data_IF_757900514797
#
_entry.id   IF_757900514797
#
_cell.length_a   1.000
_cell.length_b   1.000
_cell.length_c   1.000
_cell.angle_alpha   90.00
_cell.angle_beta   90.00
_cell.angle_gamma   90.00
#
_symmetry.space_group_name_H-M   'P 1'
#
loop_
_entity.id
_entity.type
_entity.pdbx_description
1 polymer ?
#
# COMPACT_ATOMS: atom_id res chain seq x y z
N UNK A 1 30.21 -28.88 80.28
CA UNK A 1 31.52 -28.67 79.67
C UNK A 1 31.08 -28.33 78.34
N UNK A 2 31.46 -26.85 77.55
CA UNK A 2 32.47 -26.56 76.69
C UNK A 2 30.90 -26.29 75.70
N UNK A 3 30.69 -24.88 75.26
CA UNK A 3 30.91 -23.94 74.79
C UNK A 3 31.65 -23.88 73.29
N UNK A 4 31.28 -23.40 72.41
CA UNK A 4 32.04 -22.40 71.82
C UNK A 4 30.90 -22.07 70.65
N UNK A 5 31.08 -20.93 70.63
CA UNK A 5 30.32 -19.52 69.89
C UNK A 5 31.04 -19.15 68.65
N UNK A 6 30.25 -19.85 67.42
CA UNK A 6 31.17 -18.86 65.81
C UNK A 6 29.79 -18.44 65.77
N UNK A 7 30.63 -16.68 65.53
CA UNK A 7 30.25 -15.80 65.00
C UNK A 7 30.33 -16.10 62.95
N UNK A 8 29.44 -16.38 62.50
CA UNK A 8 29.17 -16.34 61.46
C UNK A 8 29.46 -14.43 60.50
N UNK A 9 30.41 -13.97 60.15
CA UNK A 9 29.95 -12.96 59.23
C UNK A 9 29.66 -12.94 58.19
N UNK A 10 28.17 -11.89 57.83
CA UNK A 10 27.64 -11.58 57.43
C UNK A 10 28.60 -11.01 56.09
N UNK A 11 28.83 -11.11 54.78
CA UNK A 11 29.19 -10.59 53.54
C UNK A 11 28.23 -10.27 52.95
N UNK A 12 27.92 -8.90 53.13
CA UNK A 12 26.37 -8.37 52.12
C UNK A 12 27.61 -8.10 50.76
N UNK A 13 27.60 -9.04 49.70
CA UNK A 13 27.87 -8.97 48.73
C UNK A 13 26.46 -7.77 47.45
N UNK A 14 26.60 -6.47 47.55
CA UNK A 14 25.85 -5.86 46.48
C UNK A 14 26.24 -5.77 45.14
N UNK A 15 25.61 -7.10 44.48
CA UNK A 15 25.51 -7.51 43.19
C UNK A 15 24.83 -6.27 42.27
N UNK A 16 25.98 -5.79 41.79
CA UNK A 16 25.09 -4.04 40.64
C UNK A 16 24.95 -4.75 39.41
N UNK A 17 24.11 -5.61 38.85
CA UNK A 17 23.65 -5.88 37.36
C UNK A 17 23.79 -4.55 36.29
N UNK A 18 24.48 -5.19 35.51
CA UNK A 18 24.02 -3.81 34.45
C UNK A 18 22.63 -4.53 33.82
N UNK A 19 21.80 -3.24 33.70
CA UNK A 19 20.45 -3.10 32.87
C UNK A 19 20.83 -2.96 31.82
N UNK A 20 20.26 -4.12 31.16
CA UNK A 20 20.50 -4.56 29.60
C UNK A 20 19.18 -3.75 28.86
N UNK A 21 19.61 -2.80 28.52
CA UNK A 21 18.43 -1.91 28.09
C UNK A 21 18.09 -3.14 27.00
N UNK A 22 17.18 -4.09 27.00
CA UNK A 22 16.13 -4.43 25.96
C UNK A 22 15.66 -3.99 24.93
N UNK A 23 16.72 -3.79 23.68
CA UNK A 23 15.97 -3.06 22.62
C UNK A 23 14.51 -3.60 22.29
N UNK A 24 13.56 -3.05 22.52
CA UNK A 24 12.64 -3.46 22.03
C UNK A 24 12.74 -4.17 20.18
N UNK A 25 12.49 -5.53 19.55
CA UNK A 25 12.12 -5.65 18.16
C UNK A 25 11.23 -4.58 17.83
N UNK A 26 11.94 -3.89 16.24
CA UNK A 26 11.09 -3.15 15.64
C UNK A 26 10.23 -3.99 15.08
N UNK A 27 8.95 -3.56 15.07
CA UNK A 27 8.10 -4.05 14.52
C UNK A 27 7.80 -4.61 13.36
N UNK A 28 7.91 -5.93 13.02
CA UNK A 28 8.44 -6.98 11.30
C UNK A 28 7.02 -6.12 10.84
N UNK A 29 7.50 -6.01 9.18
CA UNK A 29 6.75 -5.21 8.42
C UNK A 29 5.24 -6.35 8.33
N UNK A 30 4.46 -6.25 8.50
CA UNK A 30 3.01 -6.20 8.83
C UNK A 30 2.80 -7.46 7.66
N UNK A 31 2.92 -8.76 7.74
CA UNK A 31 2.65 -9.59 6.87
C UNK A 31 1.63 -9.09 5.87
N UNK A 32 1.90 -9.14 4.46
CA UNK A 32 0.59 -9.64 3.57
C UNK A 32 0.07 -10.35 4.01
N UNK A 33 -1.22 -9.82 4.07
CA UNK A 33 -2.84 -10.37 4.59
C UNK A 33 -2.96 -11.63 3.61
N UNK A 34 -2.90 -12.64 3.07
CA UNK A 34 -3.39 -13.16 2.48
C UNK A 34 -4.49 -13.80 2.57
N UNK A 35 -5.65 -13.33 1.33
CA UNK A 35 -7.02 -13.43 1.40
C UNK A 35 -7.25 -14.40 0.56
N UNK A 36 -7.84 -15.83 0.76
CA UNK A 36 -8.63 -16.77 0.19
C UNK A 36 -9.48 -16.23 -0.70
N UNK A 37 -9.14 -15.11 -1.84
CA UNK A 37 -10.08 -14.71 -2.27
C UNK A 37 -9.13 -14.06 -4.08
N UNK A 38 -10.12 -13.98 -5.05
CA UNK A 38 -9.91 -13.56 -6.54
C UNK A 38 -9.57 -12.05 -6.20
N UNK A 39 -8.63 -11.66 -6.76
CA UNK A 39 -8.69 -10.04 -7.53
C UNK A 39 -10.01 -9.74 -7.35
N UNK A 40 -10.83 -9.38 -7.66
CA UNK A 40 -12.25 -8.98 -7.68
C UNK A 40 -13.24 -9.27 -6.81
N UNK A 41 -12.77 -10.51 -5.84
CA UNK A 41 -13.63 -10.28 -4.80
C UNK A 41 -12.92 -9.44 -3.98
N UNK A 42 -11.46 -9.10 -3.36
CA UNK A 42 -10.91 -8.24 -3.02
C UNK A 42 -10.74 -7.20 -3.33
N UNK A 43 -11.45 -6.79 -4.42
CA UNK A 43 -11.44 -4.96 -4.54
C UNK A 43 -12.97 -4.69 -4.22
N UNK A 44 -13.64 -5.82 -4.38
CA UNK A 44 -15.10 -5.79 -3.39
C UNK A 44 -15.30 -5.53 -2.35
N UNK A 45 -14.59 -5.58 -1.71
CA UNK A 45 -14.21 -5.55 0.08
C UNK A 45 -13.01 -4.87 0.59
N UNK A 46 -11.87 -4.66 -0.03
CA UNK A 46 -11.10 -4.10 0.24
C UNK A 46 -10.60 -2.35 0.82
N UNK A 47 -10.83 -2.19 1.78
CA UNK A 47 -10.92 -0.44 1.64
C UNK A 47 -9.66 0.12 1.47
N UNK A 48 -9.78 0.92 0.73
CA UNK A 48 -8.66 1.91 0.22
C UNK A 48 -7.49 3.01 1.14
N UNK A 49 -6.91 4.11 0.51
CA UNK A 49 -6.44 4.93 1.58
C UNK A 49 -7.54 5.60 2.22
N UNK A 50 -6.95 6.11 3.35
CA UNK A 50 -7.70 6.84 4.30
C UNK A 50 -7.60 8.18 4.17
N UNK A 51 -8.99 8.88 3.96
CA UNK A 51 -9.14 10.07 4.21
C UNK A 51 -9.32 10.96 5.21
N UNK A 52 -8.60 11.91 5.13
CA UNK A 52 -8.31 12.90 6.31
C UNK A 52 -9.49 13.89 6.31
N UNK A 53 -9.79 14.38 7.64
CA UNK A 53 -10.48 15.78 7.44
C UNK A 53 -9.87 16.77 7.16
N UNK A 54 -9.88 18.13 6.24
CA UNK A 54 -9.29 19.18 5.93
C UNK A 54 -8.89 18.55 4.67
N UNK A 55 -8.94 17.70 4.56
CA UNK A 55 -8.80 17.22 2.74
C UNK A 55 -9.07 17.99 1.45
N UNK A 56 -10.36 18.17 2.15
CA UNK A 56 -11.27 18.87 1.15
C UNK A 56 -11.68 20.25 1.85
N UNK A 57 -10.95 20.77 2.70
CA UNK A 57 -10.93 22.51 3.31
C UNK A 57 -12.12 22.04 4.29
N UNK A 58 -12.89 21.26 4.43
CA UNK A 58 -13.99 21.54 5.82
C UNK A 58 -14.22 20.51 7.33
N UNK A 59 -13.65 21.34 7.96
CA UNK A 59 -13.57 20.65 9.12
C UNK A 59 -14.62 20.08 9.98
N UNK A 60 -15.72 21.12 10.15
CA UNK A 60 -16.55 20.51 10.88
C UNK A 60 -16.36 20.91 12.50
N UNK A 61 -15.29 20.57 12.81
CA UNK A 61 -15.07 21.10 14.04
C UNK A 61 -13.70 19.75 14.72
N UNK A 62 -13.62 18.98 13.46
CA UNK A 62 -12.57 17.99 13.48
C UNK A 62 -10.76 18.36 13.29
N UNK A 63 -10.14 17.86 13.84
CA UNK A 63 -8.66 18.25 13.58
C UNK A 63 -8.76 17.63 12.13
N UNK A 64 -7.16 18.59 11.16
CA UNK A 64 -7.37 18.02 9.88
C UNK A 64 -6.21 16.60 9.92
N UNK A 65 -5.89 15.90 11.26
CA UNK A 65 -5.70 14.77 11.18
C UNK A 65 -6.33 13.67 11.13
N UNK A 66 -7.58 14.19 11.70
CA UNK A 66 -8.67 13.26 12.34
C UNK A 66 -8.97 12.37 10.88
N UNK A 67 -9.38 10.69 10.76
CA UNK A 67 -9.48 10.04 9.80
C UNK A 67 -11.26 10.77 9.96
N UNK A 68 -11.92 10.81 8.40
CA UNK A 68 -12.79 10.93 8.13
C UNK A 68 -13.67 10.38 7.54
N UNK A 69 -12.82 9.07 6.76
CA UNK A 69 -13.27 7.55 6.04
C UNK A 69 -11.76 6.78 5.48
N UNK A 70 -12.61 5.97 4.99
CA UNK A 70 -11.41 5.62 3.58
C UNK A 70 -12.61 5.36 2.52
N UNK A 71 -11.37 5.52 1.19
CA UNK A 71 -11.66 5.28 -0.13
C UNK A 71 -11.64 3.55 -0.33
N UNK A 72 -12.30 3.93 -1.53
CA UNK A 72 -12.66 2.08 -2.18
C UNK A 72 -12.50 2.49 -3.54
N UNK A 73 -12.35 1.14 -4.30
CA UNK A 73 -12.06 0.58 -5.86
C UNK A 73 -13.10 0.12 -6.41
N UNK A 74 -14.42 0.84 -5.80
CA UNK A 74 -15.59 0.16 -6.13
C UNK A 74 -16.30 0.77 -8.11
N UNK A 75 -15.26 1.99 -8.62
CA UNK A 75 -15.52 2.17 -9.63
C UNK A 75 -14.67 1.22 -10.80
N UNK A 76 -13.17 1.11 -10.18
CA UNK A 76 -12.60 0.03 -11.10
C UNK A 76 -13.53 -1.00 -11.33
N UNK A 77 -13.79 -1.59 -9.84
CA UNK A 77 -14.71 -2.94 -9.87
C UNK A 77 -15.57 -2.87 -10.87
N UNK A 78 -16.26 -1.96 -11.38
CA UNK A 78 -17.32 -1.69 -12.04
C UNK A 78 -16.79 -1.41 -13.36
N UNK A 79 -15.80 -0.77 -13.72
CA UNK A 79 -15.07 -0.48 -14.66
C UNK A 79 -14.56 -1.99 -15.77
N UNK A 80 -13.89 -2.78 -14.86
CA UNK A 80 -13.68 -4.00 -14.87
C UNK A 80 -14.97 -4.87 -15.57
N UNK A 81 -16.03 -5.08 -14.81
CA UNK A 81 -16.61 -5.48 -14.83
C UNK A 81 -17.74 -5.28 -16.54
N UNK A 82 -17.92 -3.71 -16.69
CA UNK A 82 -18.48 -3.27 -17.69
C UNK A 82 -18.03 -3.41 -19.11
N UNK A 83 -16.29 -3.35 -19.00
CA UNK A 83 -15.49 -3.58 -20.14
C UNK A 83 -15.41 -4.79 -20.48
N UNK A 84 -15.57 -6.12 -19.58
CA UNK A 84 -15.54 -7.52 -19.85
C UNK A 84 -13.95 -7.89 -19.37
N UNK A 85 -13.52 -7.01 -19.02
CA UNK A 85 -11.81 -7.68 -18.33
C UNK A 85 -11.76 -8.33 -17.33
N UNK A 86 -11.96 -9.24 -18.02
CA UNK A 86 -11.32 -10.77 -17.01
C UNK A 86 -10.15 -11.12 -16.64
N UNK A 87 -9.98 -11.21 -15.01
CA UNK A 87 -9.13 -11.33 -14.40
C UNK A 87 -8.48 -13.38 -13.83
N UNK A 88 -9.33 -13.49 -14.57
CA UNK A 88 -9.75 -15.32 -13.83
C UNK A 88 -8.75 -16.24 -14.43
N UNK A 89 -8.27 -15.71 -15.20
CA UNK A 89 -7.69 -16.77 -16.82
C UNK A 89 -5.97 -16.94 -16.22
N UNK A 90 -5.35 -15.98 -15.18
CA UNK A 90 -4.25 -16.38 -15.27
C UNK A 90 -3.75 -15.25 -13.60
N UNK A 91 -2.39 -15.69 -13.63
CA UNK A 91 -1.40 -14.81 -12.43
C UNK A 91 -1.62 -13.69 -12.87
N UNK A 92 -1.61 -12.74 -12.00
CA UNK A 92 -1.53 -10.85 -12.42
C UNK A 92 -1.30 -10.26 -11.84
N UNK A 93 -0.82 -9.20 -11.60
CA UNK A 93 -0.70 -7.55 -10.72
C UNK A 93 -1.73 -6.65 -10.89
N UNK A 94 -2.34 -6.42 -10.17
CA UNK A 94 -3.49 -5.45 -10.71
C UNK A 94 -3.09 -3.77 -10.15
N UNK A 95 -2.60 -2.93 -11.13
CA UNK A 95 -2.64 -1.58 -10.08
C UNK A 95 -4.02 -0.84 -10.02
N UNK A 96 -4.41 -0.91 -8.94
CA UNK A 96 -5.63 -0.44 -8.80
C UNK A 96 -5.93 1.28 -8.30
N UNK A 97 -6.21 1.93 -9.34
CA UNK A 97 -6.73 3.31 -8.91
C UNK A 97 -7.51 3.20 -7.88
N UNK A 98 -7.70 4.05 -6.78
CA UNK A 98 -8.61 4.34 -5.93
C UNK A 98 -9.69 5.01 -6.45
N UNK A 99 -11.12 5.11 -5.83
CA UNK A 99 -12.37 6.07 -6.81
C UNK A 99 -11.82 7.69 -6.33
N UNK A 100 -11.12 7.92 -5.90
CA UNK A 100 -10.42 9.35 -6.09
C UNK A 100 -9.36 9.90 -6.95
N UNK A 101 -8.78 8.74 -7.46
CA UNK A 101 -7.87 8.89 -8.66
C UNK A 101 -9.08 8.48 -9.87
N UNK A 102 -10.07 8.10 -10.09
CA UNK A 102 -10.83 8.09 -10.89
C UNK A 102 -12.15 9.46 -10.73
N UNK A 103 -12.35 9.80 -10.09
CA UNK A 103 -12.83 11.25 -9.27
C UNK A 103 -12.09 12.37 -10.46
N UNK A 104 -10.53 11.95 -9.77
CA UNK A 104 -9.65 13.05 -10.31
C UNK A 104 -9.95 13.22 -11.98
N UNK A 105 -9.51 11.76 -12.74
CA UNK A 105 -9.33 11.13 -14.11
C UNK A 105 -10.67 12.00 -14.74
N UNK A 106 -11.65 11.97 -14.11
CA UNK A 106 -12.56 11.98 -14.93
C UNK A 106 -12.83 13.60 -15.00
N UNK A 107 -12.92 14.53 -14.15
CA UNK A 107 -12.59 15.81 -13.72
C UNK A 107 -11.90 16.79 -14.47
N UNK A 108 -10.41 15.85 -14.39
CA UNK A 108 -8.81 16.43 -15.13
C UNK A 108 -8.73 16.27 -16.73
N UNK A 109 -8.83 14.99 -16.62
CA UNK A 109 -8.31 14.39 -18.10
C UNK A 109 -9.57 13.91 -19.21
N UNK A 110 -10.64 13.18 -18.63
CA UNK A 110 -11.85 13.09 -19.03
C UNK A 110 -11.82 12.18 -20.25
N UNK A 111 -10.14 11.43 -20.48
CA UNK A 111 -10.51 10.19 -21.05
C UNK A 111 -11.34 9.54 -20.63
N UNK A 112 -12.08 8.47 -21.59
CA UNK A 112 -12.83 7.35 -21.58
C UNK A 112 -12.44 6.03 -21.18
N UNK A 113 -13.06 5.82 -19.90
CA UNK A 113 -12.00 4.56 -19.28
C UNK A 113 -12.42 2.92 -20.51
N UNK A 114 -11.69 2.22 -20.94
CA UNK A 114 -12.10 1.78 -22.12
C UNK A 114 -11.33 0.26 -21.53
N UNK A 115 -11.50 -0.71 -22.25
CA UNK A 115 -10.87 -2.14 -22.37
C UNK A 115 -9.49 -1.58 -22.46
N UNK A 116 -8.90 -0.77 -22.95
CA UNK A 116 -7.29 -0.89 -23.33
C UNK A 116 -6.83 -0.23 -21.98
N UNK A 117 -7.18 0.92 -21.65
CA UNK A 117 -6.98 1.28 -20.19
C UNK A 117 -6.97 0.07 -19.23
N UNK A 118 -7.63 -0.14 -19.25
CA UNK A 118 -8.16 -0.94 -18.04
C UNK A 118 -7.08 -2.06 -18.03
N UNK A 119 -6.36 -2.78 -19.26
CA UNK A 119 -5.78 -3.64 -19.53
C UNK A 119 -4.24 -3.20 -19.01
N UNK A 120 -4.12 -1.80 -19.37
CA UNK A 120 -2.72 -1.03 -19.10
C UNK A 120 -2.63 -1.16 -17.45
N UNK A 121 -3.68 -1.15 -16.63
CA UNK A 121 -3.00 -1.38 -15.46
C UNK A 121 -2.78 -2.92 -15.09
N UNK A 122 -2.97 -3.99 -15.36
CA UNK A 122 -2.64 -5.16 -15.44
C UNK A 122 -1.65 -5.53 -15.89
N UNK A 123 -0.18 -6.26 -15.27
CA UNK A 123 0.73 -6.39 -15.03
C UNK A 123 0.71 -8.45 -15.37
N UNK A 124 1.07 -8.80 -16.34
CA UNK A 124 1.42 -10.39 -16.01
C UNK A 124 2.32 -10.65 -14.65
N UNK A 125 1.77 -12.27 -14.28
CA UNK A 125 2.44 -12.40 -12.61
C UNK A 125 2.55 -11.72 -11.68
N UNK A 126 2.59 -12.45 -10.26
CA UNK A 126 2.76 -11.73 -9.18
C UNK A 126 4.00 -10.73 -9.26
N UNK A 127 3.81 -9.53 -8.95
CA UNK A 127 4.73 -8.62 -8.86
C UNK A 127 4.35 -7.95 -7.67
N UNK A 128 5.59 -7.97 -6.33
CA UNK A 128 5.42 -7.25 -5.24
C UNK A 128 6.05 -6.43 -5.41
N UNK A 129 6.22 -4.89 -4.75
CA UNK A 129 6.19 -3.80 -4.51
C UNK A 129 8.10 -3.63 -5.17
N UNK A 130 8.87 -4.30 -4.85
CA UNK A 130 10.44 -4.31 -5.00
C UNK A 130 10.52 -5.22 -6.49
N UNK A 131 9.75 -5.88 -7.38
CA UNK A 131 9.27 -6.57 -8.70
C UNK A 131 8.97 -5.03 -9.35
N UNK A 132 8.18 -4.38 -8.97
CA UNK A 132 8.09 -2.64 -9.68
C UNK A 132 9.01 -1.85 -9.70
N UNK A 133 9.81 -1.99 -9.36
CA UNK A 133 10.78 -0.96 -9.92
C UNK A 133 12.22 -1.07 -10.96
N UNK A 134 11.50 -1.92 -12.16
CA UNK A 134 11.61 -1.68 -13.42
C UNK A 134 10.30 -1.67 -14.62
N UNK A 135 11.12 -1.97 -15.69
CA UNK A 135 9.11 -0.97 -17.02
C UNK A 135 8.93 -2.78 -16.70
N UNK A 136 7.79 -2.51 -16.61
CA UNK A 136 6.38 -3.15 -16.73
C UNK A 136 5.72 -3.19 -17.84
N UNK A 137 5.88 -4.73 -18.74
CA UNK A 137 5.23 -5.14 -19.82
C UNK A 137 3.61 -5.17 -19.07
N UNK A 138 2.25 -4.49 -19.61
CA UNK A 138 0.96 -4.47 -19.81
C UNK A 138 0.71 -5.30 -20.59
N UNK A 139 -0.88 -5.91 -20.25
CA UNK A 139 -1.84 -7.00 -20.63
C UNK A 139 -2.35 -6.49 -21.66
N UNK A 140 -2.06 -5.01 -21.85
CA UNK A 140 -2.80 -4.31 -23.71
C UNK A 140 -1.26 -4.35 -24.64
N UNK A 141 0.15 -4.91 -23.59
CA UNK A 141 1.25 -4.88 -24.66
C UNK A 141 1.77 -3.62 -25.04
N UNK A 142 1.27 -2.52 -24.03
CA UNK A 142 2.27 -1.34 -23.47
C UNK A 142 3.52 -1.59 -22.65
N UNK A 143 4.17 -0.44 -22.41
CA UNK A 143 5.14 -0.83 -21.64
C UNK A 143 4.69 0.46 -20.25
N UNK A 144 4.65 0.10 -18.93
CA UNK A 144 5.17 1.13 -18.16
C UNK A 144 6.54 1.49 -17.44
N UNK A 145 6.79 2.79 -17.69
CA UNK A 145 8.21 3.20 -17.18
C UNK A 145 8.61 3.12 -15.49
N UNK A 146 9.11 2.68 -15.50
CA UNK A 146 9.72 2.45 -13.81
C UNK A 146 10.73 3.28 -13.39
N UNK A 147 10.36 4.74 -12.18
CA UNK A 147 11.87 5.46 -11.86
C UNK A 147 10.95 5.64 -10.23
N UNK A 148 12.19 6.70 -9.92
CA UNK A 148 12.40 6.81 -8.26
C UNK A 148 12.66 7.79 -8.27
N UNK A 149 11.24 8.82 -7.77
CA UNK A 149 11.58 10.48 -7.23
C UNK A 149 11.05 10.61 -6.09
N UNK A 150 11.83 11.66 -5.38
CA UNK A 150 11.36 12.20 -3.81
C UNK A 150 11.41 10.54 -2.98
N UNK A 151 12.40 9.59 -2.96
CA UNK A 151 12.21 8.90 -2.05
C UNK A 151 10.69 7.57 -2.64
N UNK A 152 9.96 7.56 -3.43
CA UNK A 152 9.05 7.01 -3.83
C UNK A 152 9.33 6.63 -5.52
N UNK A 153 8.57 5.17 -5.53
CA UNK A 153 8.65 4.67 -6.20
C UNK A 153 7.49 5.09 -7.45
N UNK A 154 7.45 5.11 -8.88
CA UNK A 154 6.71 5.60 -9.89
C UNK A 154 6.66 4.49 -11.17
N UNK A 155 5.43 4.57 -12.05
CA UNK A 155 5.18 3.81 -12.80
C UNK A 155 4.53 4.92 -13.55
N UNK A 156 5.15 5.18 -14.65
CA UNK A 156 4.10 6.07 -15.68
C UNK A 156 3.03 7.25 -14.98
N UNK A 157 3.98 8.12 -14.11
CA UNK A 157 3.43 9.20 -13.03
C UNK A 157 2.37 8.32 -11.77
N UNK A 158 1.92 7.42 -11.68
CA UNK A 158 1.60 6.82 -10.35
C UNK A 158 1.89 6.59 -9.86
N UNK A 159 2.11 6.67 -8.44
CA UNK A 159 3.29 6.52 -7.33
C UNK A 159 1.95 5.15 -6.49
N UNK A 160 3.43 4.24 -6.26
CA UNK A 160 2.89 3.08 -5.67
C UNK A 160 3.56 2.72 -4.29
N UNK A 161 2.62 2.39 -3.31
CA UNK A 161 3.21 1.93 -1.87
C UNK A 161 3.07 3.47 -1.27
N UNK A 162 2.38 4.10 -1.20
CA UNK A 162 2.41 5.49 -0.24
C UNK A 162 2.42 5.19 1.44
N UNK A 163 3.71 5.00 1.89
CA UNK A 163 3.48 5.39 3.42
C UNK A 163 3.82 6.43 3.92
N UNK A 164 2.96 6.23 4.52
CA UNK A 164 3.00 7.66 5.47
C UNK A 164 4.57 7.91 5.75
N UNK A 165 5.42 8.85 5.78
CA UNK A 165 6.66 9.22 6.26
C UNK A 165 6.44 10.39 7.32
N UNK A 166 6.97 10.68 8.21
CA UNK A 166 6.53 11.83 9.29
C UNK A 166 5.19 12.34 10.10
N UNK A 167 5.31 13.42 10.47
CA UNK A 167 4.20 13.70 11.28
C UNK A 167 3.33 13.92 11.03
N UNK A 168 3.10 14.30 9.03
CA UNK A 168 1.52 14.43 8.81
C UNK A 168 1.54 13.34 7.88
N UNK A 169 0.08 12.78 8.77
CA UNK A 169 0.01 11.32 8.31
C UNK A 169 -0.91 11.69 7.15
N UNK A 170 -0.15 11.15 6.15
CA UNK A 170 -0.68 10.41 4.24
C UNK A 170 -0.96 9.12 4.60
N UNK A 171 -1.91 9.24 3.74
CA UNK A 171 -2.80 8.15 3.72
C UNK A 171 -2.02 6.63 3.26
N UNK A 172 -2.38 5.65 4.09
CA UNK A 172 -1.46 4.31 3.83
C UNK A 172 -2.34 3.47 2.76
N UNK A 173 -1.69 3.94 1.30
CA UNK A 173 -2.31 2.81 0.48
C UNK A 173 -2.06 1.54 0.63
N UNK A 174 -3.12 0.73 0.09
CA UNK A 174 -2.92 -0.59 0.38
C UNK A 174 -1.67 -0.78 -1.09
N UNK A 175 -0.89 -1.90 -0.30
CA UNK A 175 0.10 -2.21 -1.45
C UNK A 175 0.35 -3.99 -1.04
N UNK A 176 0.83 -5.13 -2.00
CA UNK A 176 1.57 -5.90 -1.86
C UNK A 176 0.28 -6.69 -0.86
N UNK A 177 -1.26 -6.56 -1.80
CA UNK A 177 -2.62 -7.45 -1.23
C UNK A 177 -2.31 -8.48 -1.98
N UNK A 178 -1.90 -9.71 -1.22
CA UNK A 178 -2.10 -11.10 -1.98
C UNK A 178 -3.72 -11.86 -2.30
N UNK A 179 -3.54 -11.96 -3.59
CA UNK A 179 -4.75 -12.38 -3.99
C UNK A 179 -4.89 -14.03 -4.76
N UNK A 180 -5.81 -15.02 -4.55
CA UNK A 180 -5.44 -16.55 -5.24
C UNK A 180 -4.92 -15.88 -6.74
N UNK A 181 -5.27 -15.75 -7.31
CA UNK A 181 -5.38 -15.53 -8.77
C UNK A 181 -4.19 -13.82 -9.24
N UNK A 182 -3.13 -13.35 -7.86
CA UNK A 182 -2.86 -12.36 -8.13
C UNK A 182 -2.33 -11.40 -7.01
N UNK A 183 -1.85 -10.19 -6.91
CA UNK A 183 -1.38 -9.24 -6.21
C UNK A 183 -2.32 -7.99 -6.67
N UNK A 184 -2.49 -7.19 -5.84
CA UNK A 184 -3.19 -6.13 -5.87
C UNK A 184 -2.25 -4.75 -5.18
N UNK A 185 -2.00 -3.80 -6.16
CA UNK A 185 -1.48 -2.69 -5.82
C UNK A 185 -2.24 -1.08 -5.73
N UNK A 186 -2.44 -0.65 -4.64
CA UNK A 186 -3.41 0.54 -4.92
C UNK A 186 -2.62 1.82 -5.45
N UNK A 187 -2.81 2.87 -6.31
CA UNK A 187 -2.28 3.57 -6.93
C UNK A 187 -2.94 4.84 -7.22
N UNK A 188 -2.85 6.08 -6.96
CA UNK A 188 -3.32 7.67 -6.94
C UNK A 188 -3.67 7.82 -7.95
N UNK A 189 -3.67 7.43 -9.31
CA UNK A 189 -3.56 7.69 -10.67
C UNK A 189 -3.87 6.71 -11.80
N UNK A 190 -5.07 7.03 -12.65
CA UNK A 190 -5.45 6.66 -13.49
C UNK A 190 -3.79 6.65 -14.93
N UNK A 191 -3.81 5.32 -15.10
CA UNK A 191 -2.94 5.16 -16.25
C UNK A 191 -3.47 5.14 -17.28
N UNK A 192 -3.14 6.08 -18.55
CA UNK A 192 -3.42 5.97 -19.47
C UNK A 192 -2.34 6.22 -20.42
N UNK A 193 -2.66 5.00 -21.96
CA UNK A 193 -1.75 4.52 -22.50
C UNK A 193 -1.30 5.81 -23.08
N UNK A 194 0.02 6.10 -23.36
CA UNK A 194 0.67 7.48 -24.08
C UNK A 194 0.24 8.56 -23.42
N UNK A 195 -0.33 8.71 -22.53
CA UNK A 195 -0.19 9.73 -21.79
C UNK A 195 0.81 10.49 -20.43
N UNK A 196 1.84 9.58 -20.51
CA UNK A 196 3.22 10.06 -19.63
C UNK A 196 3.95 10.28 -20.60
N UNK A 197 4.38 11.56 -20.71
CA UNK A 197 5.61 11.76 -21.75
C UNK A 197 6.64 11.83 -21.10
N UNK A 198 7.16 10.85 -20.33
CA UNK A 198 8.59 10.78 -19.31
C UNK A 198 9.49 11.95 -19.45
N UNK A 199 8.69 12.31 -17.93
CA UNK A 199 9.82 13.20 -16.81
C UNK A 199 10.89 11.97 -16.68
N UNK A 200 12.24 11.75 -17.36
CA UNK A 200 13.29 11.15 -17.08
C UNK A 200 14.48 11.85 -16.12
#
# INVERSE_FOLDING_TARGET
>A
AQSLTKMAKLALALALAPAVTAFAPVAAPKAATKVDASIADTLATMEGPEIFWGSDGVLLGHDEADIKGYDNFDQLAAALSKEGVDLSGGEYTLLAPANSAFDKHNNEVGTPITADVLKYHVIEGKKTMDALNTDQKTLNGGTLTAYRKFRKNWLDGAIIGLKSEGPSKSSNWPSDVECDNGIIQAIDTVLVPGAYAGER
#
